data_IF_179664389172
#
_entry.id   IF_179664389172
#
_cell.length_a   1.000
_cell.length_b   1.000
_cell.length_c   1.000
_cell.angle_alpha   90.00
_cell.angle_beta   90.00
_cell.angle_gamma   90.00
#
_symmetry.space_group_name_H-M   'P 1'
#
loop_
_entity.id
_entity.type
_entity.pdbx_description
1 polymer ?
#
# COMPACT_ATOMS: atom_id res chain seq x y z
N UNK A 1 -24.39 29.39 -7.41
CA UNK A 1 -23.94 28.82 -6.49
C UNK A 1 -24.25 27.38 -6.69
N UNK A 2 -23.14 26.39 -7.12
CA UNK A 2 -23.31 25.17 -6.96
C UNK A 2 -22.55 24.46 -5.79
N UNK A 3 -23.11 23.86 -4.66
CA UNK A 3 -22.49 22.97 -3.49
C UNK A 3 -21.39 22.12 -4.09
N UNK A 4 -20.21 21.98 -4.28
CA UNK A 4 -19.16 21.05 -4.38
C UNK A 4 -19.90 19.40 -4.12
N UNK A 5 -20.36 19.35 -5.79
CA UNK A 5 -20.36 17.69 -6.08
C UNK A 5 -18.52 17.52 -5.73
N UNK A 6 -17.81 17.78 -5.11
CA UNK A 6 -16.70 16.38 -5.04
C UNK A 6 -17.03 14.64 -5.19
N UNK A 7 -15.72 14.42 -5.74
CA UNK A 7 -16.16 12.96 -5.05
C UNK A 7 -16.21 12.72 -3.69
N UNK A 8 -17.24 12.32 -3.18
CA UNK A 8 -17.20 12.15 -1.64
C UNK A 8 -16.42 11.52 -1.39
N UNK A 9 -15.65 12.12 -0.41
CA UNK A 9 -14.21 11.65 0.41
C UNK A 9 -14.48 10.31 1.15
N UNK A 10 -14.81 9.19 -0.27
CA UNK A 10 -14.41 7.88 0.12
C UNK A 10 -13.91 7.89 1.69
N UNK A 11 -14.59 7.40 2.36
CA UNK A 11 -14.18 6.76 3.85
C UNK A 11 -12.86 6.32 3.77
N UNK A 12 -11.50 6.79 3.70
CA UNK A 12 -10.47 6.61 3.38
C UNK A 12 -9.51 6.64 4.69
N UNK A 13 -8.41 5.61 4.79
CA UNK A 13 -7.44 6.15 6.02
C UNK A 13 -6.97 7.93 5.06
N UNK A 14 -6.48 8.05 7.01
CA UNK A 14 -5.78 9.38 6.37
C UNK A 14 -4.63 9.08 5.47
N UNK A 15 -4.95 10.01 4.92
CA UNK A 15 -3.82 10.24 3.26
C UNK A 15 -2.91 9.95 3.76
N UNK A 16 -1.87 11.03 4.94
CA UNK A 16 -0.45 10.32 4.87
C UNK A 16 -0.14 8.98 5.15
N UNK A 17 -1.14 7.63 5.18
CA UNK A 17 -0.73 6.57 6.07
C UNK A 17 -0.93 5.53 4.16
N UNK A 18 -1.52 6.19 3.31
CA UNK A 18 -1.52 6.02 2.03
C UNK A 18 -0.28 6.64 1.01
N UNK A 19 0.16 7.78 1.88
CA UNK A 19 0.88 8.97 0.69
C UNK A 19 2.42 7.53 1.77
N UNK A 20 2.79 7.21 2.97
CA UNK A 20 3.27 6.02 3.02
C UNK A 20 3.43 4.74 2.72
N UNK A 21 2.69 4.37 2.86
CA UNK A 21 3.07 3.18 2.14
C UNK A 21 2.90 2.94 0.75
N UNK A 22 2.79 3.83 -0.31
CA UNK A 22 3.05 4.45 -1.81
C UNK A 22 4.33 4.79 -1.88
N UNK A 23 4.93 5.30 -1.04
CA UNK A 23 6.51 5.98 -0.73
C UNK A 23 6.88 4.39 -0.60
N UNK A 24 6.92 3.73 0.18
CA UNK A 24 7.97 2.27 0.49
C UNK A 24 7.30 1.52 -0.49
N UNK A 25 6.32 0.78 -1.15
CA UNK A 25 6.17 0.56 -2.38
C UNK A 25 7.21 0.77 -3.26
N UNK A 26 7.25 2.13 -3.93
CA UNK A 26 8.33 3.03 -4.54
C UNK A 26 9.89 2.38 -4.02
N UNK A 27 9.95 2.70 -3.24
CA UNK A 27 11.75 2.65 -2.63
C UNK A 27 11.76 1.39 -2.61
N UNK A 28 10.76 0.27 -2.77
CA UNK A 28 10.62 -1.34 -2.57
C UNK A 28 11.11 -1.52 -4.17
N UNK A 29 10.62 -0.62 -5.04
CA UNK A 29 10.86 -0.57 -6.12
C UNK A 29 12.00 -0.40 -7.06
N UNK A 30 12.26 0.64 -6.69
CA UNK A 30 13.47 1.43 -6.88
C UNK A 30 15.09 0.39 -6.59
N UNK A 31 14.94 0.20 -4.76
CA UNK A 31 16.24 -0.38 -4.36
C UNK A 31 15.88 -1.46 -4.31
N UNK A 32 14.99 -2.13 -4.48
CA UNK A 32 15.15 -3.62 -3.93
C UNK A 32 15.17 -3.97 -2.32
N UNK A 33 14.99 -2.82 -1.44
CA UNK A 33 15.66 -2.97 -0.39
C UNK A 33 14.11 -3.68 0.79
N UNK A 34 13.95 -4.91 1.47
CA UNK A 34 13.24 -5.86 1.72
C UNK A 34 12.51 -4.87 3.23
N UNK A 35 13.76 -4.08 3.91
CA UNK A 35 13.01 -3.02 4.60
C UNK A 35 11.77 -2.05 4.33
N UNK A 36 11.81 -1.37 3.21
CA UNK A 36 11.06 -1.02 2.74
C UNK A 36 9.84 -2.12 2.30
N UNK A 37 9.78 -3.00 1.77
CA UNK A 37 9.15 -3.83 1.42
C UNK A 37 8.05 -4.46 2.70
N UNK A 38 8.82 -4.74 4.15
CA UNK A 38 8.30 -4.59 5.25
C UNK A 38 7.37 -3.42 5.97
N UNK A 39 8.24 -2.15 5.62
CA UNK A 39 7.21 -1.19 6.14
C UNK A 39 6.16 -0.88 5.04
N UNK A 40 6.23 -1.44 3.68
CA UNK A 40 4.74 -0.93 3.34
C UNK A 40 3.66 -2.35 3.72
N UNK A 41 4.69 -3.24 3.69
CA UNK A 41 3.01 -4.53 4.44
C UNK A 41 2.65 -3.82 5.65
N UNK A 42 3.54 -3.48 5.98
CA UNK A 42 2.85 -2.47 7.93
C UNK A 42 2.20 -1.72 7.39
N UNK A 43 2.01 -0.63 7.02
CA UNK A 43 1.47 0.24 6.31
C UNK A 43 -0.33 -0.37 5.79
N UNK A 44 -0.05 -1.56 4.87
CA UNK A 44 -1.43 -1.65 4.25
C UNK A 44 -1.84 -3.04 5.45
N UNK A 45 -1.43 -3.52 5.89
CA UNK A 45 -2.21 -4.15 6.96
C UNK A 45 -2.68 -3.01 7.74
N UNK A 46 -2.28 -2.07 7.93
CA UNK A 46 -3.19 -1.29 8.94
C UNK A 46 -4.34 -0.88 8.37
N UNK A 47 -3.75 -0.45 7.08
CA UNK A 47 -5.24 -0.20 5.77
C UNK A 47 -6.17 -0.99 5.77
N UNK A 48 -5.80 -2.44 5.75
CA UNK A 48 -6.49 -3.00 5.94
C UNK A 48 -7.55 -3.18 7.36
N UNK A 49 -7.22 -3.12 8.21
CA UNK A 49 -7.31 -3.04 9.15
C UNK A 49 -8.65 -1.47 9.68
N UNK A 50 -8.35 -0.59 9.20
CA UNK A 50 -9.16 0.74 9.09
C UNK A 50 -10.53 0.57 8.90
N UNK A 51 -11.01 0.82 9.87
CA UNK A 51 -12.93 0.47 8.87
C UNK A 51 -13.36 1.85 8.25
N UNK A 52 -12.82 2.92 8.37
CA UNK A 52 -12.84 3.64 7.64
C UNK A 52 -12.49 3.05 5.61
N UNK A 53 -11.89 2.14 5.31
CA UNK A 53 -11.60 1.45 3.99
C UNK A 53 -12.74 0.83 3.64
N UNK A 54 -12.92 1.25 2.65
CA UNK A 54 -13.68 0.08 1.75
C UNK A 54 -13.20 -0.82 1.48
N UNK A 55 -14.60 -1.98 1.41
CA UNK A 55 -14.04 -3.41 2.21
C UNK A 55 -13.44 -4.36 1.00
N UNK A 56 -13.16 -3.61 -0.57
CA UNK A 56 -12.47 -4.38 -1.62
C UNK A 56 -11.07 -3.66 -1.74
N UNK A 57 -10.87 -2.61 -0.85
CA UNK A 57 -9.70 -1.86 -0.98
C UNK A 57 -8.83 -2.34 0.30
N UNK A 58 -9.55 -2.82 1.39
CA UNK A 58 -8.86 -3.43 2.47
C UNK A 58 -8.55 -5.41 1.84
N UNK A 59 -9.63 -5.98 1.35
CA UNK A 59 -9.11 -6.69 0.93
C UNK A 59 -7.95 -6.92 -0.24
N UNK A 60 -7.67 -6.07 -0.73
CA UNK A 60 -6.26 -5.60 -1.94
C UNK A 60 -5.34 -4.92 -0.63
N UNK A 61 -5.29 -4.46 0.11
CA UNK A 61 -4.14 -4.12 0.53
C UNK A 61 -3.87 -5.42 2.00
N UNK A 62 -4.63 -6.23 2.47
CA UNK A 62 -4.25 -7.62 2.95
C UNK A 62 -3.66 -8.19 1.80
N UNK A 63 -3.90 -8.53 1.08
CA UNK A 63 -3.30 -9.26 0.11
C UNK A 63 -1.90 -8.76 -0.59
N UNK A 64 -2.03 -7.60 -0.59
CA UNK A 64 -0.68 -7.00 -1.13
C UNK A 64 0.17 -6.74 0.01
N UNK A 65 -0.23 -6.92 1.33
CA UNK A 65 0.82 -7.23 2.42
C UNK A 65 1.73 -8.09 2.90
N UNK A 66 0.63 -9.27 2.95
CA UNK A 66 0.76 -10.58 2.33
C UNK A 66 1.64 -11.13 0.97
N UNK A 67 1.70 -10.75 0.23
CA UNK A 67 2.38 -10.42 -1.29
C UNK A 67 4.08 -10.23 -0.76
N UNK A 68 3.44 -8.97 -0.07
CA UNK A 68 4.93 -8.23 0.23
C UNK A 68 6.08 -9.10 1.64
N UNK A 69 5.62 -9.57 2.76
CA UNK A 69 5.94 -10.79 3.37
C UNK A 69 6.67 -11.58 2.86
N UNK A 70 5.89 -12.38 2.04
CA UNK A 70 6.37 -13.43 1.68
C UNK A 70 7.26 -13.45 0.45
N UNK A 71 7.37 -11.63 -0.22
CA UNK A 71 8.73 -11.38 -1.24
C UNK A 71 9.59 -11.92 -0.40
N UNK A 72 10.55 -13.18 -0.58
CA UNK A 72 11.58 -13.88 -0.24
C UNK A 72 12.45 -12.30 -0.63
N UNK A 73 13.94 -12.34 0.87
CA UNK A 73 14.77 -11.09 0.57
C UNK A 73 15.65 -11.28 -0.47
N UNK A 74 15.10 -12.30 -1.84
CA UNK A 74 15.76 -12.46 -3.06
C UNK A 74 15.58 -11.48 -3.82
N UNK A 75 17.02 -10.57 -3.34
CA UNK A 75 17.94 -10.03 -4.29
C UNK A 75 17.48 -9.75 -6.00
N UNK A 76 17.12 -9.04 -6.59
CA UNK A 76 18.23 -8.96 -7.61
C UNK A 76 17.03 -9.38 -8.92
N UNK A 77 15.32 -9.63 -9.25
CA UNK A 77 14.83 -10.17 -10.38
C UNK A 77 14.95 -9.09 -11.33
N UNK A 78 15.80 -8.77 -11.73
CA UNK A 78 16.08 -7.99 -13.23
C UNK A 78 15.90 -9.17 -14.24
N UNK A 79 14.33 -9.20 -14.85
CA UNK A 79 14.07 -9.70 -16.14
C UNK A 79 15.10 -9.35 -17.20
N UNK A 80 16.31 -10.17 -17.21
CA UNK A 80 17.15 -9.79 -18.61
C UNK A 80 16.34 -10.61 -20.01
N UNK A 81 16.30 -9.57 -21.07
CA UNK A 81 15.73 -10.60 -22.48
C UNK A 81 16.73 -11.76 -22.95
#
# INVERSE_FOLDING_TARGET
MNPFTGPQPLSTAPASLWAGALSQLLSFGETGCPHSARRAADLLSRLADDPRVDREIAELCERASHRLDLAPQDKHHVPRP
#
